data_IF_285225984990
#
_entry.id   IF_285225984990
#
_cell.length_a   1.000
_cell.length_b   1.000
_cell.length_c   1.000
_cell.angle_alpha   90.00
_cell.angle_beta   90.00
_cell.angle_gamma   90.00
#
_symmetry.space_group_name_H-M   'P 1'
#
loop_
_entity.id
_entity.type
_entity.pdbx_description
1 polymer ?
#
# COMPACT_ATOMS: atom_id res chain seq x y z
N UNK A 1 -7.41 23.06 -62.48
CA UNK A 1 -8.63 22.62 -61.14
C UNK A 1 -8.30 21.55 -60.49
N UNK A 2 -8.21 21.13 -59.62
CA UNK A 2 -8.56 19.96 -58.11
C UNK A 2 -8.86 18.68 -59.19
N UNK A 3 -7.90 17.34 -58.40
CA UNK A 3 -7.69 17.08 -57.15
C UNK A 3 -7.03 15.89 -57.53
N UNK A 4 -5.32 15.80 -57.08
CA UNK A 4 -5.14 15.10 -55.70
C UNK A 4 -5.56 13.49 -55.27
N UNK A 5 -4.48 12.77 -55.55
CA UNK A 5 -4.74 11.35 -54.78
C UNK A 5 -4.07 11.72 -53.38
N UNK A 6 -5.05 11.09 -52.54
CA UNK A 6 -4.60 10.44 -51.52
C UNK A 6 -5.34 9.26 -50.96
N UNK A 7 -4.99 8.15 -51.37
CA UNK A 7 -4.81 6.61 -51.02
C UNK A 7 -5.76 6.77 -49.62
N UNK A 8 -6.50 5.97 -49.35
CA UNK A 8 -7.32 5.29 -48.39
C UNK A 8 -6.11 4.76 -47.46
N UNK A 9 -5.61 5.35 -46.68
CA UNK A 9 -5.03 4.27 -45.64
C UNK A 9 -5.69 4.25 -44.50
N UNK A 10 -6.34 3.40 -44.45
CA UNK A 10 -7.09 2.68 -43.06
C UNK A 10 -6.37 1.68 -42.58
N UNK A 11 -5.63 2.73 -41.37
CA UNK A 11 -4.77 2.21 -40.42
C UNK A 11 -5.65 1.92 -39.59
N UNK A 12 -5.33 0.20 -39.41
CA UNK A 12 -6.13 -0.21 -38.55
C UNK A 12 -5.30 -0.22 -37.29
N UNK A 13 -5.42 0.57 -36.45
CA UNK A 13 -5.28 0.62 -34.69
C UNK A 13 -5.70 -0.21 -34.24
N UNK A 14 -5.09 -1.49 -34.43
CA UNK A 14 -4.85 -2.17 -32.96
C UNK A 14 -4.88 -1.55 -31.72
N UNK A 15 -5.59 -0.70 -31.32
CA UNK A 15 -5.81 -0.16 -29.55
C UNK A 15 -5.99 -1.36 -28.85
N UNK A 16 -4.59 -3.00 -28.53
CA UNK A 16 -4.43 -3.68 -27.75
C UNK A 16 -4.83 -2.78 -26.82
N UNK A 17 -5.81 -2.22 -25.60
CA UNK A 17 -5.97 -2.25 -24.77
C UNK A 17 -4.80 -2.82 -23.70
N UNK A 18 -3.83 -2.01 -23.17
CA UNK A 18 -2.64 -2.38 -22.31
C UNK A 18 -3.83 -2.76 -21.01
N UNK A 19 -3.84 -4.07 -21.07
CA UNK A 19 -4.12 -4.28 -19.56
C UNK A 19 -2.33 -4.81 -19.28
N UNK A 20 -2.27 -3.34 -18.23
CA UNK A 20 -0.73 -3.13 -17.48
C UNK A 20 -1.34 -3.66 -16.23
N UNK A 21 -1.01 -5.32 -16.26
CA UNK A 21 -1.26 -5.76 -14.67
C UNK A 21 0.06 -4.91 -13.78
N UNK A 22 -0.72 -3.99 -13.04
CA UNK A 22 0.00 -3.08 -12.29
C UNK A 22 0.91 -4.63 -11.57
N UNK A 23 2.79 -4.24 -11.22
CA UNK A 23 2.83 -5.35 -10.37
C UNK A 23 2.60 -5.01 -8.85
N UNK A 24 2.95 -5.91 -8.40
CA UNK A 24 2.43 -5.98 -7.11
C UNK A 24 3.86 -5.46 -6.29
N UNK A 25 3.61 -4.30 -5.19
CA UNK A 25 4.52 -3.86 -4.84
C UNK A 25 4.73 -4.44 -3.46
N UNK A 26 5.40 -5.01 -2.57
CA UNK A 26 5.49 -5.29 -1.14
C UNK A 26 7.27 -5.07 -0.56
N UNK A 27 7.59 -3.73 0.38
CA UNK A 27 8.41 -3.44 0.09
C UNK A 27 8.49 -2.80 2.07
N UNK A 28 9.93 -3.29 2.44
CA UNK A 28 10.27 -2.44 3.55
C UNK A 28 10.89 -1.19 3.35
N UNK A 29 10.56 -0.32 4.23
CA UNK A 29 11.26 0.84 3.58
C UNK A 29 11.66 1.81 4.69
N UNK A 30 12.50 2.87 4.65
CA UNK A 30 13.29 3.72 5.38
C UNK A 30 12.01 4.42 6.05
N UNK A 31 12.71 5.20 7.06
CA UNK A 31 11.55 5.73 7.60
C UNK A 31 11.64 7.55 7.04
N UNK A 32 12.41 8.01 6.21
CA UNK A 32 12.39 9.19 5.44
C UNK A 32 11.36 8.63 4.27
N UNK A 33 11.61 7.33 3.71
CA UNK A 33 10.82 6.84 2.09
C UNK A 33 9.39 6.81 2.64
N UNK A 34 8.69 6.25 3.75
CA UNK A 34 7.55 6.32 4.42
C UNK A 34 7.25 7.54 4.58
N UNK A 35 7.96 8.19 4.97
CA UNK A 35 7.37 9.88 5.51
C UNK A 35 7.02 10.75 4.50
N UNK A 36 8.08 9.96 2.73
CA UNK A 36 7.59 11.16 1.88
C UNK A 36 6.47 10.44 1.04
N UNK A 37 6.29 8.82 1.46
CA UNK A 37 5.09 7.52 0.40
C UNK A 37 3.48 9.00 1.43
N UNK A 38 3.77 9.08 2.92
CA UNK A 38 2.99 9.28 3.64
C UNK A 38 2.03 10.76 2.78
N UNK A 39 3.42 11.51 2.46
CA UNK A 39 2.73 12.80 2.28
C UNK A 39 2.31 12.80 0.62
N UNK A 40 2.53 11.85 -0.24
CA UNK A 40 2.80 12.06 -1.52
C UNK A 40 1.13 11.37 -2.18
N UNK A 41 1.23 10.35 -1.29
CA UNK A 41 -0.08 9.01 -1.50
C UNK A 41 -1.09 9.15 -0.84
N UNK A 42 -2.22 8.93 -1.56
CA UNK A 42 -3.60 8.48 -1.05
C UNK A 42 -3.78 6.70 -0.53
N UNK A 43 -3.70 6.44 0.32
CA UNK A 43 -3.51 4.94 0.98
C UNK A 43 -3.80 4.97 2.29
N UNK A 44 -4.30 3.74 3.01
CA UNK A 44 -4.74 3.38 4.00
C UNK A 44 -2.78 2.70 5.53
N UNK A 45 -3.01 4.04 6.54
CA UNK A 45 -2.14 3.83 7.25
C UNK A 45 -2.84 2.89 8.26
N UNK A 46 -1.56 1.85 8.50
CA UNK A 46 -2.64 0.42 9.27
C UNK A 46 -1.41 0.53 10.77
N UNK A 47 -1.53 0.98 11.88
CA UNK A 47 -0.93 0.89 12.86
C UNK A 47 -1.50 -0.48 14.09
N UNK A 48 -0.48 -1.59 13.78
CA UNK A 48 -0.78 -2.98 13.86
C UNK A 48 -0.52 -2.88 15.09
N UNK A 49 -0.29 -2.23 16.01
CA UNK A 49 -0.36 -2.46 17.50
C UNK A 49 -1.64 -2.57 18.59
N UNK A 50 -1.05 -2.89 19.79
CA UNK A 50 -2.44 -3.13 20.60
C UNK A 50 -3.24 -1.70 20.75
N UNK A 51 -4.25 -1.53 21.27
CA UNK A 51 -5.43 -0.31 21.42
C UNK A 51 -4.37 0.49 22.34
N UNK A 52 -4.45 0.29 23.36
CA UNK A 52 -3.39 0.48 24.09
C UNK A 52 -2.04 1.34 24.35
N UNK A 53 -1.08 0.49 23.11
CA UNK A 53 0.11 1.50 22.71
C UNK A 53 -0.45 2.38 21.69
N UNK A 54 -1.76 2.21 20.92
CA UNK A 54 -1.96 3.38 19.92
C UNK A 54 -2.24 4.65 20.82
N UNK A 55 -3.31 4.34 21.69
CA UNK A 55 -3.58 5.37 22.44
C UNK A 55 -2.27 6.04 23.31
N UNK A 56 -1.29 5.99 23.47
CA UNK A 56 -0.36 6.53 24.05
C UNK A 56 0.39 7.31 22.75
N UNK A 57 0.64 6.81 21.76
CA UNK A 57 0.64 8.24 20.56
C UNK A 57 1.00 7.13 19.77
N UNK A 58 0.32 7.65 17.95
CA UNK A 58 1.01 6.74 17.04
C UNK A 58 1.17 8.14 15.86
N UNK A 59 1.09 7.33 14.36
CA UNK A 59 1.36 8.00 13.22
C UNK A 59 0.04 8.91 13.20
N UNK A 60 0.33 10.21 12.80
CA UNK A 60 -1.30 10.77 12.56
C UNK A 60 -2.06 9.84 11.58
N UNK A 61 -3.65 10.25 11.17
CA UNK A 61 -4.30 9.50 10.70
C UNK A 61 -3.52 8.00 9.84
N UNK A 62 -3.06 7.29 10.90
CA UNK A 62 -3.06 6.18 10.64
C UNK A 62 -4.68 5.64 11.70
N UNK A 63 -5.37 3.91 10.99
CA UNK A 63 -6.45 3.43 11.61
C UNK A 63 -5.84 2.09 12.23
N UNK A 64 -6.01 2.03 14.15
CA UNK A 64 -5.59 0.79 14.37
C UNK A 64 -6.20 -0.47 14.18
N UNK A 65 -5.59 -1.42 14.11
CA UNK A 65 -5.73 -2.35 13.54
C UNK A 65 -5.13 -3.68 14.42
N UNK A 66 -5.48 -3.71 15.82
CA UNK A 66 -5.13 -4.78 16.82
C UNK A 66 -4.55 -5.94 16.14
N UNK A 67 -3.18 -6.89 16.09
CA UNK A 67 -2.79 -7.78 14.97
C UNK A 67 -2.77 -9.29 16.14
N UNK A 68 -2.83 -8.44 17.53
CA UNK A 68 -3.59 -9.88 18.70
C UNK A 68 -5.20 -10.32 18.79
N UNK A 69 -5.89 -9.23 18.27
CA UNK A 69 -7.00 -9.61 17.96
C UNK A 69 -7.68 -10.55 17.37
N UNK A 70 -8.65 -11.59 18.17
CA UNK A 70 -9.19 -12.82 17.37
C UNK A 70 -9.54 -12.60 15.71
N UNK A 71 -10.22 -11.22 15.37
CA UNK A 71 -10.31 -10.98 14.48
C UNK A 71 -10.04 -10.24 13.50
N UNK A 72 -8.42 -10.48 13.56
CA UNK A 72 -6.85 -9.81 13.25
C UNK A 72 -7.24 -10.28 11.42
N UNK A 73 -7.18 -11.18 10.74
CA UNK A 73 -7.46 -11.45 9.91
C UNK A 73 -8.51 -11.48 9.01
N UNK A 74 -9.63 -11.32 9.55
CA UNK A 74 -10.50 -11.21 9.48
C UNK A 74 -11.18 -9.64 8.14
N UNK A 75 -10.79 -9.07 9.66
CA UNK A 75 -10.26 -7.23 9.16
C UNK A 75 -9.36 -6.86 8.07
N UNK A 76 -8.16 -7.80 8.20
CA UNK A 76 -7.52 -7.54 6.95
C UNK A 76 -8.09 -8.08 5.76
N UNK A 77 -8.48 -9.36 5.94
CA UNK A 77 -8.96 -9.57 4.39
C UNK A 77 -10.62 -8.62 3.90
N UNK A 78 -10.98 -7.79 4.78
CA UNK A 78 -12.21 -7.02 3.91
C UNK A 78 -11.73 -5.51 3.47
N UNK A 79 -10.02 -5.46 3.65
CA UNK A 79 -9.52 -4.04 2.97
C UNK A 79 -9.83 -4.36 1.53
N UNK A 80 -9.62 -2.83 0.54
CA UNK A 80 -9.86 -3.08 -0.57
C UNK A 80 -8.08 -3.44 -0.33
N UNK A 81 -8.07 -4.46 -1.63
CA UNK A 81 -6.92 -4.94 -2.07
C UNK A 81 -5.98 -3.93 -3.03
N UNK A 82 -6.94 -3.35 -3.48
CA UNK A 82 -5.87 -1.74 -5.03
C UNK A 82 -5.49 -0.86 -4.20
N UNK A 83 -5.69 -0.54 -3.35
CA UNK A 83 -5.44 1.10 -2.32
C UNK A 83 -4.30 0.45 -1.86
N UNK A 84 -3.13 1.23 -1.60
CA UNK A 84 -1.70 1.52 -1.11
C UNK A 84 -1.94 1.23 0.46
N UNK A 85 -1.40 0.52 1.27
CA UNK A 85 -1.36 -0.16 2.63
C UNK A 85 -0.25 0.51 2.91
N UNK A 86 0.12 1.15 4.54
CA UNK A 86 1.21 1.49 4.59
C UNK A 86 0.76 0.64 6.06
N UNK A 87 1.59 0.13 6.74
CA UNK A 87 1.47 -1.18 7.61
C UNK A 87 3.30 -0.60 8.96
N UNK A 88 2.78 -0.46 9.68
CA UNK A 88 3.80 -0.45 11.01
C UNK A 88 3.39 -1.08 12.25
N UNK A 89 4.19 -1.46 13.25
CA UNK A 89 3.97 -2.12 14.80
C UNK A 89 5.10 -0.92 15.80
N UNK A 90 4.77 -1.83 17.04
CA UNK A 90 6.13 -1.02 17.52
C UNK A 90 7.71 -1.25 17.16
N UNK A 91 7.76 -2.80 17.05
CA UNK A 91 9.68 -2.82 16.31
C UNK A 91 9.58 -3.54 14.82
N UNK A 92 8.51 -3.81 14.41
CA UNK A 92 8.40 -4.21 12.70
C UNK A 92 8.16 -5.82 12.56
N UNK A 93 8.21 -6.78 13.73
CA UNK A 93 7.78 -7.91 14.30
C UNK A 93 6.16 -8.22 13.18
N UNK A 94 5.17 -7.81 14.24
CA UNK A 94 3.65 -7.49 13.18
C UNK A 94 3.50 -7.31 12.11
N UNK A 95 4.27 -6.31 11.70
CA UNK A 95 4.10 -5.53 10.49
C UNK A 95 4.55 -6.72 9.39
N UNK A 96 6.02 -6.51 9.84
CA UNK A 96 6.14 -7.99 9.09
C UNK A 96 5.80 -9.50 8.68
N UNK A 97 4.81 -10.07 10.08
CA UNK A 97 4.20 -10.92 9.48
C UNK A 97 3.00 -10.73 8.77
N UNK A 98 2.07 -9.54 8.97
CA UNK A 98 1.19 -8.70 8.16
C UNK A 98 1.81 -8.46 6.69
N UNK A 99 3.07 -8.12 6.55
CA UNK A 99 3.18 -7.80 4.92
C UNK A 99 2.99 -9.16 4.10
N UNK A 100 3.41 -10.13 5.01
CA UNK A 100 3.42 -11.50 4.64
C UNK A 100 2.05 -11.87 4.15
N UNK A 101 1.57 -11.77 4.85
CA UNK A 101 -0.50 -12.18 5.33
C UNK A 101 -1.25 -11.32 3.93
N UNK A 102 -0.94 -10.13 3.92
CA UNK A 102 -1.07 -9.00 2.53
C UNK A 102 -0.53 -9.12 0.99
N UNK A 103 0.70 -10.08 1.23
CA UNK A 103 0.72 -10.43 0.08
C UNK A 103 0.67 -11.79 -0.44
N UNK A 104 -0.20 -12.69 0.28
CA UNK A 104 -0.85 -14.10 0.46
C UNK A 104 -2.22 -13.85 -0.06
N UNK A 105 -2.70 -12.65 0.16
CA UNK A 105 -4.23 -12.14 0.26
C UNK A 105 -4.37 -11.43 -0.94
N UNK A 106 -3.50 -11.11 -1.90
CA UNK A 106 -3.24 -10.52 -2.67
C UNK A 106 -3.74 -8.93 -2.85
N UNK A 107 -3.01 -7.84 -1.81
CA UNK A 107 -2.84 -6.72 -1.81
C UNK A 107 -1.94 -6.70 -2.93
N UNK A 108 -2.25 -4.69 -3.78
CA UNK A 108 -1.70 -4.30 -5.13
C UNK A 108 -0.56 -3.67 -4.29
N UNK A 109 -0.14 -3.07 -3.30
CA UNK A 109 0.91 -1.96 -2.97
C UNK A 109 0.78 -2.14 -1.34
N UNK A 110 1.95 -2.75 -0.59
CA UNK A 110 2.21 -2.37 0.82
C UNK A 110 3.04 -2.23 1.02
N UNK A 111 3.24 -1.14 1.70
CA UNK A 111 4.86 -0.73 2.24
C UNK A 111 4.68 -1.00 3.65
N UNK A 112 5.95 -1.41 3.83
CA UNK A 112 5.87 -1.36 5.76
C UNK A 112 6.96 -0.36 6.06
N UNK A 113 6.72 -0.22 7.33
CA UNK A 113 7.74 0.00 8.03
C UNK A 113 8.71 -0.64 9.06
N UNK A 114 10.17 -0.97 9.12
CA UNK A 114 10.91 -2.08 9.82
C UNK A 114 11.03 -1.86 10.91
N UNK A 115 11.10 -0.65 11.42
CA UNK A 115 11.92 -0.41 12.70
C UNK A 115 10.34 0.35 13.37
N UNK A 116 9.34 0.19 12.77
CA UNK A 116 7.94 0.25 13.68
C UNK A 116 7.89 1.72 14.14
N UNK A 117 6.97 2.07 15.17
CA UNK A 117 6.88 3.28 15.64
C UNK A 117 7.15 4.06 16.64
N UNK A 118 8.56 2.95 17.21
CA UNK A 118 9.62 2.94 18.23
C UNK A 118 10.92 3.90 17.18
N UNK A 119 11.49 3.56 16.29
CA UNK A 119 12.19 4.16 15.23
C UNK A 119 11.48 5.48 14.67
N UNK A 120 10.28 5.30 14.34
CA UNK A 120 9.26 6.89 14.26
C UNK A 120 9.13 7.91 15.36
N UNK A 121 9.35 7.46 16.24
CA UNK A 121 8.88 8.67 16.99
C UNK A 121 10.28 8.70 18.01
N UNK A 122 11.37 8.18 17.40
CA UNK A 122 12.75 8.64 17.49
C UNK A 122 12.95 9.77 17.04
N UNK A 123 14.19 10.62 17.75
CA UNK A 123 14.56 11.73 16.71
C UNK A 123 15.65 11.38 15.82
#
# INVERSE_FOLDING_TARGET
>A
MRNVYIGLLVVLIAFASGCTAQEAIYEDVTKERFAELLKTGDGLLIDLRTPNEYEEGHIEGSVNIDFFADNFEDKIAKLDKNKTVYIYCAGGGRSGETLKLMKKTGFKTVYNLPIGYDGWSSD
#
